data_IF_213127248319
#
_entry.id   IF_213127248319
#
_cell.length_a   1.000
_cell.length_b   1.000
_cell.length_c   1.000
_cell.angle_alpha   90.00
_cell.angle_beta   90.00
_cell.angle_gamma   90.00
#
_symmetry.space_group_name_H-M   'P 1'
#
loop_
_entity.id
_entity.type
_entity.pdbx_description
1 polymer ?
#
# COMPACT_ATOMS: atom_id res chain seq x y z
N UNK A 1 -11.21 -5.16 -5.32
CA UNK A 1 -10.44 -5.52 -4.84
C UNK A 1 -9.16 -6.82 -5.44
N UNK A 2 -10.20 -7.44 -5.84
CA UNK A 2 -9.41 -8.86 -6.24
C UNK A 2 -8.14 -8.43 -7.47
N UNK A 3 -8.40 -7.55 -8.29
CA UNK A 3 -7.88 -6.77 -9.83
C UNK A 3 -6.46 -6.29 -9.32
N UNK A 4 -6.39 -5.27 -8.45
CA UNK A 4 -5.47 -4.69 -7.64
C UNK A 4 -4.38 -5.62 -7.10
N UNK A 5 -4.67 -6.50 -6.05
CA UNK A 5 -3.84 -7.96 -5.72
C UNK A 5 -2.87 -8.52 -6.91
N UNK A 6 -3.35 -8.82 -8.15
CA UNK A 6 -3.01 -9.41 -8.97
C UNK A 6 -1.59 -8.93 -9.78
N UNK A 7 -2.36 -7.48 -9.95
CA UNK A 7 -1.21 -6.37 -10.30
C UNK A 7 0.11 -6.19 -9.41
N UNK A 8 -0.01 -6.16 -7.84
CA UNK A 8 0.83 -5.94 -6.85
C UNK A 8 2.00 -7.29 -7.01
N UNK A 9 0.93 -8.53 -7.78
CA UNK A 9 1.92 -9.80 -7.07
C UNK A 9 2.99 -9.79 -8.77
N UNK A 10 3.05 -9.13 -9.82
CA UNK A 10 3.37 -9.29 -10.49
C UNK A 10 4.84 -8.15 -10.85
N UNK A 11 4.76 -7.05 -9.38
CA UNK A 11 5.85 -6.08 -9.35
C UNK A 11 7.08 -6.91 -8.64
N UNK A 12 7.90 -6.53 -9.00
CA UNK A 12 9.44 -6.76 -7.86
C UNK A 12 8.88 -6.30 -6.58
N UNK A 13 9.76 -6.93 -5.79
CA UNK A 13 9.70 -6.73 -4.24
C UNK A 13 10.12 -5.42 -4.17
N UNK A 14 10.97 -4.67 -4.76
CA UNK A 14 11.83 -3.24 -4.68
C UNK A 14 10.77 -1.95 -5.27
N UNK A 15 10.27 -2.60 -6.52
CA UNK A 15 8.82 -1.95 -6.79
C UNK A 15 7.66 -2.07 -5.64
N UNK A 16 7.59 -2.80 -5.26
CA UNK A 16 6.57 -3.03 -3.91
C UNK A 16 6.98 -2.04 -2.72
N UNK A 17 8.02 -1.86 -2.35
CA UNK A 17 8.56 -1.01 -1.47
C UNK A 17 8.57 0.30 -1.82
N UNK A 18 9.06 0.57 -2.74
CA UNK A 18 8.89 2.20 -3.12
C UNK A 18 7.44 2.54 -3.53
N UNK A 19 5.95 1.62 -3.65
CA UNK A 19 4.83 1.63 -3.36
C UNK A 19 4.57 2.00 -2.44
N UNK A 20 4.76 1.34 -1.30
CA UNK A 20 4.84 0.91 -0.14
C UNK A 20 4.78 2.81 0.81
N UNK A 21 6.09 3.21 0.14
CA UNK A 21 6.91 4.39 0.79
C UNK A 21 5.91 5.97 -0.10
N UNK A 22 5.35 5.81 -0.99
CA UNK A 22 4.55 6.51 -1.35
C UNK A 22 3.48 6.28 -0.68
N UNK A 23 2.61 5.47 -0.36
CA UNK A 23 1.15 5.33 -0.30
C UNK A 23 1.75 5.68 1.27
N UNK A 24 2.50 5.85 2.29
CA UNK A 24 2.95 6.42 3.68
C UNK A 24 2.95 7.57 3.06
N UNK A 25 3.64 8.60 2.69
CA UNK A 25 3.63 9.71 2.16
C UNK A 25 2.60 10.46 1.35
N UNK A 26 1.53 9.67 0.81
CA UNK A 26 0.24 10.10 0.54
C UNK A 26 -1.03 10.17 1.70
N UNK A 27 -0.65 8.79 2.50
CA UNK A 27 -1.95 8.99 4.17
C UNK A 27 -1.36 10.11 4.39
N UNK A 28 0.26 10.35 5.02
CA UNK A 28 0.46 11.30 5.77
C UNK A 28 -0.29 12.90 5.13
N UNK A 29 0.03 13.18 3.63
CA UNK A 29 -0.24 14.40 3.49
C UNK A 29 -2.06 14.66 3.73
N UNK A 30 -2.75 13.38 3.10
CA UNK A 30 -4.24 13.23 3.26
C UNK A 30 -4.54 13.57 4.92
N UNK A 31 -3.70 13.26 6.21
CA UNK A 31 -3.86 13.23 7.53
C UNK A 31 -4.23 15.12 7.87
N UNK A 32 -2.94 15.34 7.12
CA UNK A 32 -2.76 16.80 7.05
C UNK A 32 -3.84 17.95 6.91
N UNK A 33 -4.42 16.89 5.12
CA UNK A 33 -5.10 18.42 4.44
C UNK A 33 -6.55 17.89 5.05
N UNK A 34 -6.91 16.60 5.64
CA UNK A 34 -8.04 15.98 6.62
C UNK A 34 -8.55 16.63 7.59
N UNK A 35 -7.60 17.92 7.77
CA UNK A 35 -7.83 18.86 9.08
C UNK A 35 -8.10 20.06 8.76
N UNK A 36 -7.53 20.37 7.68
CA UNK A 36 -8.05 21.85 6.79
C UNK A 36 -9.10 21.74 5.56
N UNK A 37 -9.28 20.82 5.09
CA UNK A 37 -10.23 20.83 4.27
C UNK A 37 -11.02 19.16 3.96
N UNK A 38 -12.10 19.02 5.07
CA UNK A 38 -12.69 17.73 4.81
C UNK A 38 -13.05 17.47 3.35
N UNK A 39 -12.33 15.67 2.51
CA UNK A 39 -13.14 15.50 1.82
C UNK A 39 -14.24 14.94 1.50
N UNK A 40 -14.53 15.29 0.08
CA UNK A 40 -16.07 14.50 0.15
C UNK A 40 -15.88 12.87 0.58
N UNK A 41 -15.06 12.79 0.12
CA UNK A 41 -15.08 11.63 0.23
C UNK A 41 -14.10 11.04 1.77
N UNK A 42 -14.45 10.72 2.53
CA UNK A 42 -14.55 9.97 4.08
C UNK A 42 -13.94 8.62 4.37
N UNK A 43 -14.27 8.41 3.36
CA UNK A 43 -13.44 6.51 3.47
C UNK A 43 -11.81 6.74 2.52
N UNK A 44 -11.49 7.87 1.84
CA UNK A 44 -10.10 7.88 1.12
C UNK A 44 -9.19 7.33 1.96
N UNK A 45 -9.36 7.80 3.58
CA UNK A 45 -7.91 7.70 4.16
C UNK A 45 -7.82 6.11 4.27
N UNK A 46 -9.10 4.99 4.66
CA UNK A 46 -9.32 3.91 4.83
C UNK A 46 -9.20 3.06 3.54
N UNK A 47 -9.70 3.38 2.55
CA UNK A 47 -8.80 3.17 1.24
C UNK A 47 -7.21 2.75 1.49
N UNK A 48 -6.87 3.97 1.03
CA UNK A 48 -5.70 4.06 1.18
C UNK A 48 -4.63 3.22 2.28
N UNK A 49 -4.80 3.39 3.30
CA UNK A 49 -4.70 2.04 4.56
C UNK A 49 -4.59 0.74 4.39
N UNK A 50 -5.93 0.31 3.76
CA UNK A 50 -6.12 -0.83 3.27
C UNK A 50 -5.01 -1.25 1.92
N UNK A 51 -4.74 -0.46 1.44
CA UNK A 51 -4.29 -0.52 0.02
C UNK A 51 -2.90 -0.61 0.70
N UNK A 52 -1.80 -0.06 1.50
CA UNK A 52 -0.78 -0.22 2.32
C UNK A 52 -0.37 -1.44 2.74
N UNK A 53 -1.78 -1.96 3.71
CA UNK A 53 -1.94 -3.03 4.01
C UNK A 53 -1.66 -4.08 3.29
N UNK A 54 -1.94 -4.92 2.24
CA UNK A 54 -2.61 -5.30 0.91
C UNK A 54 -0.81 -5.33 0.79
N UNK A 55 -0.32 -4.12 0.01
CA UNK A 55 1.14 -4.03 -0.34
C UNK A 55 2.11 -4.64 0.64
N UNK A 56 1.98 -4.37 1.88
CA UNK A 56 2.58 -5.27 3.25
C UNK A 56 2.64 -6.52 2.71
N UNK A 57 1.65 -7.34 3.08
CA UNK A 57 1.47 -8.63 2.69
C UNK A 57 2.15 -9.06 1.72
N UNK A 58 2.01 -8.53 0.37
CA UNK A 58 2.77 -9.40 -0.69
C UNK A 58 4.22 -9.41 -0.72
N UNK A 59 4.88 -8.01 -0.04
CA UNK A 59 5.99 -7.55 0.57
C UNK A 59 6.49 -9.09 1.20
N UNK A 60 5.79 -9.59 2.79
CA UNK A 60 5.87 -10.54 3.39
C UNK A 60 6.22 -11.82 2.79
N UNK A 61 5.05 -12.46 2.26
CA UNK A 61 5.01 -13.50 1.23
C UNK A 61 6.38 -13.70 0.22
N UNK A 62 6.81 -12.44 0.02
CA UNK A 62 7.89 -12.70 -1.10
C UNK A 62 9.09 -13.00 -0.60
N UNK A 63 9.18 -12.49 0.82
CA UNK A 63 10.65 -12.20 1.36
C UNK A 63 10.57 -13.50 2.26
N UNK A 64 9.04 -14.12 2.78
CA UNK A 64 9.16 -15.54 3.40
C UNK A 64 9.57 -16.75 1.93
N UNK A 65 9.18 -16.69 1.13
CA UNK A 65 9.07 -17.23 -0.41
C UNK A 65 10.67 -17.52 -0.23
N UNK A 66 11.14 -16.42 -0.76
CA UNK A 66 12.84 -16.04 -1.35
C UNK A 66 13.66 -16.95 -0.32
N UNK A 67 13.00 -16.72 1.33
CA UNK A 67 13.65 -17.51 2.29
C UNK A 67 13.78 -18.88 2.31
N UNK A 68 12.28 -19.67 1.45
CA UNK A 68 12.01 -20.86 1.45
C UNK A 68 13.11 -21.91 0.68
N UNK A 69 13.48 -20.98 -0.08
CA UNK A 69 14.00 -21.27 -1.39
C UNK A 69 15.56 -21.09 -1.09
N UNK A 70 16.26 -20.89 -0.29
CA UNK A 70 17.17 -20.75 0.58
C UNK A 70 17.80 -22.38 1.11
#
# INVERSE_FOLDING_TARGET
>A
MKNKVSGLKAKSTHELEKEAKNLREEIAKLRLELKVNPPKDINILMKKRKQLAITLTIIGEKKELEKLKR
#
